data_IF_387919555977
#
_entry.id   IF_387919555977
#
_cell.length_a   1.000
_cell.length_b   1.000
_cell.length_c   1.000
_cell.angle_alpha   90.00
_cell.angle_beta   90.00
_cell.angle_gamma   90.00
#
_symmetry.space_group_name_H-M   'P 1'
#
loop_
_entity.id
_entity.type
_entity.pdbx_description
1 polymer ?
#
# COMPACT_ATOMS: atom_id res chain seq x y z
N UNK A 1 -10.43 -8.85 2.67
CA UNK A 1 -9.38 -8.35 2.65
C UNK A 1 -8.43 -9.66 1.95
N UNK A 2 -8.10 -11.49 2.84
CA UNK A 2 -7.72 -12.29 2.17
C UNK A 2 -8.18 -12.69 0.94
N UNK A 3 -9.52 -12.64 0.78
CA UNK A 3 -10.25 -13.62 -0.68
C UNK A 3 -9.99 -12.25 -1.77
N UNK A 4 -9.97 -11.25 -1.33
CA UNK A 4 -10.15 -10.34 -2.67
C UNK A 4 -8.32 -10.22 -2.99
N UNK A 5 -7.21 -10.68 -2.01
CA UNK A 5 -6.13 -10.28 -2.17
C UNK A 5 -5.45 -11.90 -3.33
N UNK A 6 -5.85 -13.14 -2.78
CA UNK A 6 -5.83 -13.93 -3.48
C UNK A 6 -6.07 -13.78 -4.74
N UNK A 7 -7.61 -13.51 -5.23
CA UNK A 7 -7.82 -12.85 -6.29
C UNK A 7 -7.00 -12.13 -7.23
N UNK A 8 -7.05 -10.72 -6.67
CA UNK A 8 -6.07 -10.01 -7.25
C UNK A 8 -4.98 -10.37 -7.62
N UNK A 9 -4.05 -11.60 -7.38
CA UNK A 9 -3.22 -12.10 -7.41
C UNK A 9 -3.25 -13.21 -8.26
N UNK A 10 -4.15 -14.23 -8.56
CA UNK A 10 -4.19 -15.45 -9.23
C UNK A 10 -4.79 -14.88 -10.83
N UNK A 11 -5.98 -13.39 -10.73
CA UNK A 11 -7.17 -13.86 -11.85
C UNK A 11 -6.04 -13.32 -12.91
N UNK A 12 -5.61 -12.14 -12.60
CA UNK A 12 -4.39 -11.14 -13.41
C UNK A 12 -3.17 -12.51 -14.13
N UNK A 13 -2.87 -13.12 -13.15
CA UNK A 13 -1.31 -14.32 -13.57
C UNK A 13 -2.49 -15.10 -15.03
N UNK A 14 -3.49 -15.64 -14.61
CA UNK A 14 -4.02 -16.41 -15.35
C UNK A 14 -4.22 -15.98 -16.93
N UNK A 15 -4.47 -14.73 -16.76
CA UNK A 15 -4.96 -14.21 -18.08
C UNK A 15 -3.58 -13.77 -18.97
N UNK A 16 -2.58 -13.23 -18.19
CA UNK A 16 -1.24 -12.95 -18.59
C UNK A 16 -0.54 -14.24 -19.15
N UNK A 17 -0.87 -15.03 -18.90
CA UNK A 17 -0.14 -16.54 -18.72
C UNK A 17 -1.07 -16.90 -20.06
N UNK A 18 -2.17 -16.66 -20.64
CA UNK A 18 -3.32 -16.89 -21.53
C UNK A 18 -3.32 -16.50 -22.65
N UNK A 19 -2.82 -14.86 -22.54
CA UNK A 19 -2.67 -14.32 -23.22
C UNK A 19 -1.15 -13.40 -23.67
N UNK A 20 -0.12 -14.63 -23.20
CA UNK A 20 1.22 -14.50 -23.51
C UNK A 20 2.01 -12.92 -23.63
N UNK A 21 1.38 -12.35 -22.22
CA UNK A 21 1.76 -10.69 -22.25
C UNK A 21 3.34 -11.30 -21.25
N UNK A 22 4.56 -11.49 -21.82
CA UNK A 22 5.51 -12.14 -21.00
C UNK A 22 5.97 -10.93 -20.20
N UNK A 23 5.93 -9.27 -20.24
CA UNK A 23 6.40 -8.09 -19.63
C UNK A 23 5.76 -8.12 -18.55
N UNK A 24 4.38 -8.07 -18.57
CA UNK A 24 3.87 -8.39 -17.50
C UNK A 24 4.46 -9.11 -16.19
N UNK A 25 4.48 -10.12 -16.77
CA UNK A 25 4.88 -11.57 -16.21
C UNK A 25 6.20 -11.34 -15.43
N UNK A 26 7.12 -11.10 -15.50
CA UNK A 26 8.63 -10.54 -15.50
C UNK A 26 8.25 -9.75 -14.61
N UNK A 27 7.70 -8.42 -14.53
CA UNK A 27 7.60 -6.98 -13.51
C UNK A 27 6.70 -7.99 -12.30
N UNK A 28 5.87 -8.74 -12.50
CA UNK A 28 4.93 -9.51 -11.73
C UNK A 28 5.66 -10.89 -10.62
N UNK A 29 6.51 -11.07 -11.03
CA UNK A 29 7.69 -12.30 -10.49
C UNK A 29 8.48 -11.45 -9.67
N UNK A 30 9.08 -10.51 -10.40
CA UNK A 30 10.23 -9.46 -9.27
C UNK A 30 9.55 -9.46 -8.11
N UNK A 31 8.16 -8.12 -7.89
CA UNK A 31 6.98 -7.72 -7.22
C UNK A 31 7.03 -8.22 -6.73
N UNK A 32 6.24 -9.63 -6.90
CA UNK A 32 5.86 -11.00 -5.88
C UNK A 32 7.18 -11.32 -4.83
N UNK A 33 8.35 -11.65 -5.88
CA UNK A 33 9.76 -12.41 -5.10
C UNK A 33 10.06 -11.42 -3.71
N UNK A 34 10.11 -9.99 -4.15
CA UNK A 34 9.98 -8.77 -3.17
C UNK A 34 9.62 -8.41 -2.32
N UNK A 35 8.50 -8.61 -2.42
CA UNK A 35 6.87 -8.28 -1.53
C UNK A 35 6.80 -9.86 -0.64
N UNK A 36 7.35 -11.13 -1.20
CA UNK A 36 7.64 -12.05 -0.69
C UNK A 36 8.48 -12.03 0.80
N UNK A 37 9.67 -11.71 0.38
CA UNK A 37 10.98 -11.78 1.47
C UNK A 37 10.35 -10.61 2.90
N UNK A 38 10.21 -9.40 1.87
CA UNK A 38 9.57 -8.48 2.75
C UNK A 38 8.18 -8.80 4.16
N UNK A 39 7.50 -9.68 3.64
CA UNK A 39 6.79 -10.07 4.23
C UNK A 39 7.00 -11.47 4.82
N UNK A 40 7.67 -12.24 4.43
CA UNK A 40 8.34 -13.26 5.38
C UNK A 40 9.38 -12.35 6.47
N UNK A 41 9.91 -11.57 6.48
CA UNK A 41 10.61 -10.72 7.61
C UNK A 41 9.64 -10.38 8.44
N UNK A 42 8.59 -9.67 7.76
CA UNK A 42 7.56 -9.04 8.93
C UNK A 42 6.66 -9.98 10.05
N UNK A 43 6.64 -11.30 9.38
CA UNK A 43 6.19 -12.40 10.09
C UNK A 43 6.95 -13.41 11.09
N UNK A 44 8.41 -13.21 10.80
CA UNK A 44 9.11 -13.71 11.76
C UNK A 44 8.93 -13.22 13.80
N UNK A 45 9.46 -14.15 13.99
CA UNK A 45 9.56 -14.17 15.38
C UNK A 45 10.45 -14.74 16.47
N UNK A 46 11.44 -13.63 17.18
CA UNK A 46 11.19 -12.48 16.83
C UNK A 46 11.12 -11.18 15.97
N UNK A 47 10.67 -10.40 16.20
CA UNK A 47 11.23 -8.98 15.17
C UNK A 47 12.00 -8.72 15.07
N UNK A 48 12.61 -8.83 14.06
CA UNK A 48 14.11 -7.68 14.32
C UNK A 48 13.61 -6.12 13.98
N UNK A 49 14.55 -5.32 15.36
CA UNK A 49 14.40 -3.79 15.11
C UNK A 49 14.44 -3.40 14.11
N UNK A 50 14.89 -3.87 12.54
CA UNK A 50 15.54 -2.86 11.37
C UNK A 50 13.96 -3.27 10.46
N UNK A 51 12.93 -4.40 11.16
CA UNK A 51 12.14 -4.83 9.76
C UNK A 51 11.17 -3.82 9.52
N UNK A 52 10.59 -2.94 10.68
CA UNK A 52 9.42 -2.10 10.49
C UNK A 52 9.84 -1.11 9.24
N UNK A 53 11.13 -0.26 9.51
CA UNK A 53 11.78 0.36 8.87
C UNK A 53 12.41 -0.25 7.31
N UNK A 54 12.18 -1.60 6.90
CA UNK A 54 12.35 -2.13 6.06
C UNK A 54 11.11 -2.54 5.16
N UNK A 55 9.71 -2.93 5.90
CA UNK A 55 8.51 -3.09 5.37
C UNK A 55 8.03 -1.52 5.22
N UNK A 56 8.26 -0.59 6.06
CA UNK A 56 7.93 0.80 5.19
C UNK A 56 8.39 0.83 4.32
N UNK A 57 9.65 0.96 4.27
CA UNK A 57 10.63 1.63 3.03
C UNK A 57 10.16 1.27 1.66
N UNK A 58 9.69 -0.41 1.43
CA UNK A 58 9.44 -1.39 0.37
C UNK A 58 8.30 -0.53 0.11
N UNK A 59 7.26 -0.52 0.35
CA UNK A 59 5.98 -0.34 0.32
C UNK A 59 5.50 1.43 0.27
N UNK A 60 6.43 2.03 0.32
CA UNK A 60 6.35 3.15 0.59
C UNK A 60 7.35 3.86 -0.76
N UNK A 61 8.20 2.68 -1.65
CA UNK A 61 8.97 2.89 -2.96
C UNK A 61 8.01 2.35 -4.02
N UNK A 62 6.82 1.40 -3.52
CA UNK A 62 6.52 0.89 -4.53
C UNK A 62 5.63 1.83 -4.60
N UNK A 63 4.88 2.57 -3.71
CA UNK A 63 3.58 2.90 -3.81
C UNK A 63 3.55 4.95 -4.56
N UNK A 64 5.04 5.13 -4.55
CA UNK A 64 5.42 6.19 -5.01
C UNK A 64 6.04 6.04 -6.58
N UNK A 65 5.87 4.84 -6.93
CA UNK A 65 6.26 3.94 -8.38
C UNK A 65 5.42 4.44 -8.87
N UNK A 66 4.01 3.28 -8.13
CA UNK A 66 2.87 3.12 -9.00
C UNK A 66 1.93 4.25 -9.17
N UNK A 67 2.02 5.55 -7.90
CA UNK A 67 1.40 6.64 -8.06
C UNK A 67 1.61 7.70 -9.30
N UNK A 68 3.14 7.08 -9.31
CA UNK A 68 3.60 8.32 -10.69
C UNK A 68 3.24 7.81 -11.81
N UNK A 69 3.24 6.40 -11.94
CA UNK A 69 3.10 5.69 -13.15
C UNK A 69 1.54 5.70 -13.45
N UNK A 70 0.25 5.92 -12.46
CA UNK A 70 -0.95 6.37 -12.48
C UNK A 70 -1.29 7.65 -13.07
N UNK A 71 -0.44 8.49 -12.60
CA UNK A 71 -0.43 9.84 -13.13
C UNK A 71 0.31 10.27 -14.78
N UNK A 72 1.37 9.54 -14.96
CA UNK A 72 1.55 10.05 -16.09
C UNK A 72 0.73 8.29 -17.02
N UNK A 73 0.73 7.70 -17.04
CA UNK A 73 -0.54 7.36 -17.41
C UNK A 73 -2.16 8.09 -17.64
N UNK A 74 -2.67 8.52 -16.30
CA UNK A 74 -4.23 9.15 -16.75
C UNK A 74 -3.32 10.63 -17.83
N UNK A 75 -2.23 11.14 -17.25
CA UNK A 75 -1.78 12.33 -18.53
C UNK A 75 -1.54 11.87 -19.74
N UNK A 76 -1.13 10.76 -20.07
CA UNK A 76 -0.88 10.22 -21.84
C UNK A 76 -2.50 10.01 -22.22
N UNK A 77 -3.60 9.21 -21.46
CA UNK A 77 -4.77 9.12 -21.89
C UNK A 77 -5.68 10.68 -21.81
N UNK A 78 -5.81 11.29 -21.26
CA UNK A 78 -5.83 13.07 -21.49
C UNK A 78 -5.36 13.32 -22.26
N UNK A 79 -4.27 13.60 -22.73
CA UNK A 79 -3.03 14.12 -24.15
C UNK A 79 -3.55 13.11 -25.19
N UNK A 80 -4.41 12.09 -25.51
CA UNK A 80 -4.63 11.68 -26.58
C UNK A 80 -6.21 12.13 -26.66
N UNK A 81 -7.33 11.92 -25.65
CA UNK A 81 -8.21 12.63 -25.35
C UNK A 81 -8.74 13.80 -25.90
N UNK A 82 -7.80 14.87 -26.14
CA UNK A 82 -7.79 16.35 -26.73
C UNK A 82 -7.47 16.35 -27.54
N UNK A 83 -6.82 14.85 -28.48
CA UNK A 83 -6.38 15.26 -29.77
C UNK A 83 -4.72 15.67 -29.71
N UNK A 84 -3.97 15.88 -29.02
CA UNK A 84 -2.75 16.60 -29.07
C UNK A 84 -1.48 15.92 -29.38
N UNK A 85 -1.85 14.04 -28.83
CA UNK A 85 -1.22 13.34 -29.67
C UNK A 85 -0.87 13.21 -31.08
N UNK A 86 -2.02 13.76 -31.93
CA UNK A 86 -2.11 14.29 -33.62
C UNK A 86 -0.84 15.72 -34.23
N UNK A 87 -0.49 16.30 -32.43
CA UNK A 87 0.36 17.18 -33.27
C UNK A 87 2.00 16.42 -33.14
N UNK A 88 2.07 15.02 -32.48
CA UNK A 88 3.09 14.10 -32.74
C UNK A 88 3.26 13.35 -33.35
N UNK A 89 2.55 13.44 -34.56
CA UNK A 89 2.07 12.30 -35.45
C UNK A 89 1.67 11.01 -35.02
N UNK A 90 1.38 10.77 -33.69
CA UNK A 90 1.10 9.51 -32.93
C UNK A 90 0.05 9.51 -33.27
N UNK A 91 -0.22 7.76 -33.59
CA UNK A 91 -1.81 7.53 -33.91
C UNK A 91 -2.57 7.66 -32.31
N UNK A 92 -3.81 7.84 -32.44
CA UNK A 92 -4.48 7.43 -31.25
C UNK A 92 -4.79 6.73 -30.33
N UNK A 93 -4.91 5.56 -31.51
CA UNK A 93 -4.73 3.91 -30.57
C UNK A 93 -3.17 3.72 -29.75
N UNK A 94 -2.13 3.73 -30.65
CA UNK A 94 -1.11 3.05 -29.86
C UNK A 94 -0.99 4.21 -28.67
N UNK A 95 -1.47 5.21 -28.69
CA UNK A 95 -1.21 6.45 -27.34
C UNK A 95 -2.35 5.66 -26.66
N UNK A 96 -2.92 5.73 -27.01
CA UNK A 96 -4.41 5.33 -25.72
C UNK A 96 -3.77 3.73 -25.06
N UNK A 97 -3.31 2.70 -25.71
CA UNK A 97 -2.99 1.49 -25.35
C UNK A 97 -1.82 1.74 -24.46
N UNK A 98 -0.84 2.66 -24.41
CA UNK A 98 0.29 3.53 -23.92
C UNK A 98 -0.25 3.77 -22.85
N UNK A 99 -0.90 4.77 -22.40
CA UNK A 99 -1.83 5.54 -21.64
C UNK A 99 -2.44 4.54 -20.63
N UNK A 100 -3.07 3.78 -21.40
CA UNK A 100 -3.96 2.68 -20.81
C UNK A 100 -3.30 1.73 -19.65
N UNK A 101 -2.13 0.91 -20.63
CA UNK A 101 -1.57 -0.03 -20.09
C UNK A 101 -0.81 0.87 -18.98
N UNK A 102 -0.34 2.01 -18.23
CA UNK A 102 0.81 2.49 -17.72
C UNK A 102 -0.58 2.37 -16.71
N UNK A 103 -1.68 3.29 -16.73
CA UNK A 103 -2.71 3.58 -16.09
C UNK A 103 -2.83 1.92 -15.15
N UNK A 104 -2.92 0.65 -16.03
CA UNK A 104 -3.03 -0.50 -15.59
C UNK A 104 -2.09 -1.11 -14.18
N UNK A 105 -0.82 -0.48 -15.17
CA UNK A 105 0.37 -0.97 -13.95
C UNK A 105 0.31 -0.07 -12.66
N UNK A 106 -0.03 0.72 -13.16
CA UNK A 106 0.27 2.03 -11.66
C UNK A 106 -1.20 1.29 -10.39
N UNK A 107 -2.43 1.38 -10.94
CA UNK A 107 -3.39 1.24 -10.29
C UNK A 107 -3.24 -0.62 -10.05
N UNK A 108 -3.07 -1.39 -10.83
CA UNK A 108 -2.73 -2.17 -10.44
C UNK A 108 -1.86 -2.84 -9.19
N UNK A 109 -0.51 -2.45 -9.21
CA UNK A 109 0.58 -2.66 -8.09
C UNK A 109 -0.12 -1.92 -6.92
N UNK A 110 -0.22 -0.62 -7.04
CA UNK A 110 -1.37 0.55 -6.57
C UNK A 110 -2.40 -0.26 -4.80
N UNK A 111 -3.13 -0.90 -5.56
CA UNK A 111 -3.88 -2.03 -5.08
C UNK A 111 -3.13 -3.27 -3.91
N UNK A 112 -2.40 -3.99 -4.73
CA UNK A 112 -1.84 -5.08 -4.23
C UNK A 112 -0.80 -4.79 -3.41
N UNK A 113 -0.04 -3.83 -3.51
CA UNK A 113 1.18 -3.14 -2.38
C UNK A 113 0.57 -2.30 -0.97
N UNK A 114 -1.15 -2.05 -1.38
CA UNK A 114 -1.87 -1.83 -0.19
C UNK A 114 -2.20 -2.66 0.72
N UNK A 115 -2.69 -3.74 0.40
CA UNK A 115 -3.09 -4.90 1.22
C UNK A 115 -1.86 -5.52 1.54
N UNK A 116 -0.65 -5.74 1.16
CA UNK A 116 0.24 -6.47 1.74
C UNK A 116 1.21 -5.55 2.76
N UNK A 117 0.93 -4.22 2.76
CA UNK A 117 1.14 -3.01 3.50
C UNK A 117 0.44 -3.52 4.80
N UNK A 118 -1.03 -3.42 4.64
CA UNK A 118 -1.70 -3.77 5.65
C UNK A 118 -1.67 -4.97 6.70
N UNK A 119 -1.41 -6.23 5.80
CA UNK A 119 -0.98 -7.13 6.27
C UNK A 119 0.48 -7.33 7.08
N UNK A 120 1.10 -6.81 6.65
CA UNK A 120 2.37 -6.42 7.03
C UNK A 120 2.73 -5.94 8.65
N UNK A 121 1.39 -4.64 8.52
CA UNK A 121 1.49 -3.95 9.58
C UNK A 121 0.60 -4.96 10.85
N UNK A 122 -0.18 -5.24 10.30
CA UNK A 122 -1.33 -6.22 11.05
C UNK A 122 -0.17 -7.18 12.28
N UNK A 123 0.94 -7.87 10.72
CA UNK A 123 1.90 -9.13 11.90
C UNK A 123 3.08 -8.46 12.60
N UNK A 124 3.23 -7.23 12.21
CA UNK A 124 4.49 -6.30 13.13
C UNK A 124 3.80 -6.02 14.53
N UNK A 125 2.31 -5.47 14.32
CA UNK A 125 2.06 -5.26 15.60
C UNK A 125 1.33 -6.67 16.68
N UNK A 126 1.17 -7.41 15.93
CA UNK A 126 0.65 -8.22 16.39
C UNK A 126 2.10 -9.15 17.85
N UNK A 127 3.51 -8.61 17.01
CA UNK A 127 4.76 -9.78 17.33
C UNK A 127 5.34 -8.58 18.66
N UNK A 128 5.29 -6.79 17.78
CA UNK A 128 5.56 -6.27 19.11
C UNK A 128 5.25 -6.07 20.22
N UNK A 129 4.13 -6.73 20.24
CA UNK A 129 3.62 -7.14 22.13
C UNK A 129 3.06 -6.12 23.28
N UNK A 130 3.12 -5.10 22.93
CA UNK A 130 2.12 -3.95 23.40
C UNK A 130 0.39 -4.05 23.06
N UNK A 131 0.56 -4.97 22.34
CA UNK A 131 -0.99 -5.38 22.17
C UNK A 131 -1.58 -6.35 23.19
N UNK A 132 -2.21 -6.07 24.42
CA UNK A 132 -2.95 -6.90 24.85
C UNK A 132 -4.47 -6.17 24.70
N UNK A 133 -5.46 -7.40 24.51
CA UNK A 133 -6.62 -6.56 24.33
C UNK A 133 -7.36 -5.96 25.54
N UNK A 134 -6.71 -6.32 27.05
CA UNK A 134 -7.20 -5.61 27.76
C UNK A 134 -6.53 -4.35 28.47
N UNK A 135 -5.69 -3.69 27.33
CA UNK A 135 -5.15 -1.96 27.11
C UNK A 135 -3.93 -2.08 28.58
N UNK A 136 -3.47 -3.23 28.90
CA UNK A 136 -2.22 -2.85 29.79
C UNK A 136 -1.17 -3.66 29.51
N UNK A 137 0.07 -2.31 28.88
CA UNK A 137 1.00 -3.09 28.29
C UNK A 137 2.07 -4.38 29.10
N UNK A 138 2.52 -5.06 28.86
CA UNK A 138 3.39 -6.09 29.52
C UNK A 138 5.08 -5.60 29.71
N UNK A 139 5.33 -4.89 28.73
CA UNK A 139 6.23 -4.17 28.96
C UNK A 139 6.82 -2.80 29.42
N UNK A 140 7.17 -2.43 30.18
CA UNK A 140 7.57 -0.81 30.10
C UNK A 140 9.03 -0.74 29.53
N UNK A 141 8.11 -0.30 28.40
CA UNK A 141 9.67 0.62 27.26
C UNK A 141 9.84 2.23 27.49
N UNK A 142 10.97 2.42 28.12
CA UNK A 142 11.67 3.69 28.04
C UNK A 142 11.24 4.72 27.03
N UNK A 143 11.01 6.08 27.79
CA UNK A 143 10.65 6.92 27.00
C UNK A 143 11.61 7.37 26.13
N UNK A 144 12.92 6.96 26.05
CA UNK A 144 13.70 6.82 24.91
C UNK A 144 13.89 5.87 23.77
N UNK A 145 12.60 4.83 23.63
CA UNK A 145 12.88 3.53 22.52
C UNK A 145 11.73 4.06 22.11
N UNK A 146 11.61 3.68 20.78
CA UNK A 146 10.49 4.01 19.83
C UNK A 146 9.84 2.54 19.77
N UNK A 147 8.79 2.43 20.12
CA UNK A 147 8.23 1.30 20.11
C UNK A 147 7.33 0.55 19.13
N UNK A 148 7.55 0.84 18.50
CA UNK A 148 7.30 1.11 16.89
C UNK A 148 8.38 -0.15 15.89
N UNK A 149 9.90 0.50 16.08
CA UNK A 149 10.96 -0.26 15.68
C UNK A 149 12.20 -0.80 16.39
N UNK A 150 11.69 -0.46 17.90
CA UNK A 150 12.59 -0.59 19.28
C UNK A 150 13.54 -0.29 19.12
N UNK A 151 13.91 0.47 18.52
CA UNK A 151 15.73 1.53 18.59
C UNK A 151 15.38 2.76 19.65
N UNK A 152 16.69 2.94 20.08
CA UNK A 152 16.83 4.26 20.42
C UNK A 152 16.19 5.50 20.00
N UNK A 153 15.86 6.60 20.24
CA UNK A 153 15.32 8.03 20.04
C UNK A 153 16.62 8.59 20.82
N UNK A 154 17.36 9.21 19.21
CA UNK A 154 18.05 10.10 20.10
C UNK A 154 18.25 11.52 19.75
N UNK A 155 17.22 12.05 19.08
CA UNK A 155 16.50 13.68 18.76
C UNK A 155 15.69 13.84 19.69
N UNK A 156 15.69 14.98 20.63
CA UNK A 156 14.48 15.15 20.80
C UNK A 156 13.27 16.13 19.85
N UNK A 157 12.06 15.98 20.60
CA UNK A 157 11.23 16.89 19.54
C UNK A 157 11.27 18.38 19.42
N UNK A 158 11.77 18.76 20.39
CA UNK A 158 12.75 20.06 20.13
C UNK A 158 13.23 20.54 18.93
N UNK A 159 14.06 19.44 18.74
CA UNK A 159 15.45 19.06 17.52
C UNK A 159 15.07 18.83 16.54
N UNK A 160 15.33 19.70 15.47
CA UNK A 160 15.53 18.77 14.07
C UNK A 160 16.94 17.87 14.03
N UNK A 161 16.42 16.74 14.11
CA UNK A 161 17.41 15.80 13.51
C UNK A 161 18.21 15.55 12.30
N UNK A 162 19.42 15.26 12.45
CA UNK A 162 20.27 15.60 11.44
C UNK A 162 19.94 14.04 10.61
N UNK A 163 19.47 12.60 11.56
CA UNK A 163 19.45 11.67 10.46
C UNK A 163 17.96 11.32 10.66
N UNK A 164 17.11 11.76 11.63
CA UNK A 164 15.54 11.64 11.59
C UNK A 164 14.97 12.06 12.48
N UNK A 165 13.88 13.15 12.65
CA UNK A 165 13.19 13.89 13.48
C UNK A 165 12.70 12.53 14.43
N UNK A 166 11.73 13.42 15.77
CA UNK A 166 11.04 12.83 16.59
C UNK A 166 9.52 13.56 16.47
N UNK A 167 8.85 12.36 16.55
CA UNK A 167 7.54 13.31 16.51
C UNK A 167 6.53 12.84 17.99
N UNK A 168 5.53 13.69 18.91
CA UNK A 168 4.84 13.35 19.91
C UNK A 168 3.66 13.19 19.89
N UNK A 169 2.95 12.15 19.88
CA UNK A 169 1.70 12.28 19.81
C UNK A 169 0.74 12.75 21.00
N UNK A 170 -0.68 12.93 20.80
CA UNK A 170 -1.26 13.52 21.70
C UNK A 170 -1.57 12.73 23.16
N UNK A 171 -1.13 11.79 23.04
CA UNK A 171 -1.24 10.83 24.51
C UNK A 171 0.04 10.68 24.81
N UNK A 172 1.06 11.56 24.75
CA UNK A 172 2.64 12.23 25.17
C UNK A 172 3.34 10.92 24.82
N UNK A 173 3.18 9.70 23.89
CA UNK A 173 4.35 8.69 23.71
C UNK A 173 5.27 9.62 22.38
N UNK A 174 6.58 9.06 22.35
CA UNK A 174 7.24 9.54 21.19
C UNK A 174 7.16 8.02 20.25
N UNK A 175 8.21 8.51 19.57
CA UNK A 175 8.31 7.70 18.11
C UNK A 175 9.43 8.51 16.81
N UNK A 176 10.08 8.26 16.40
CA UNK A 176 10.84 8.52 15.17
C UNK A 176 9.85 8.66 14.18
N UNK A 177 9.59 9.96 13.59
CA UNK A 177 8.97 10.30 12.91
C UNK A 177 8.36 9.25 11.67
N UNK A 178 8.99 8.38 11.09
CA UNK A 178 9.35 8.09 9.70
C UNK A 178 8.48 6.70 9.91
N UNK A 179 8.47 6.10 11.44
CA UNK A 179 8.24 4.85 11.78
C UNK A 179 6.72 4.99 12.23
N UNK A 180 6.39 6.36 12.62
CA UNK A 180 4.53 6.74 13.30
C UNK A 180 4.79 7.30 11.84
N UNK A 181 4.67 7.70 10.82
CA UNK A 181 4.13 7.87 9.58
C UNK A 181 3.66 6.50 9.01
N UNK A 182 5.17 5.64 9.11
CA UNK A 182 4.85 4.74 8.24
C UNK A 182 3.72 3.78 8.95
N UNK A 183 3.46 3.61 10.26
CA UNK A 183 2.62 2.92 10.94
C UNK A 183 0.79 3.34 11.07
N UNK A 184 0.62 4.74 10.80
CA UNK A 184 -0.69 5.57 10.21
C UNK A 184 -0.94 5.42 8.60
N UNK A 185 0.06 5.92 7.73
CA UNK A 185 -0.01 5.71 6.51
C UNK A 185 -0.39 4.26 6.05
N UNK A 186 0.99 3.42 5.83
CA UNK A 186 1.22 2.60 5.17
C UNK A 186 0.07 1.11 5.59
N UNK A 187 0.69 1.46 7.25
CA UNK A 187 -0.23 0.29 8.00
C UNK A 187 -1.38 0.48 8.01
N UNK A 188 -2.05 1.61 8.18
CA UNK A 188 -3.74 2.32 8.02
C UNK A 188 -4.26 2.54 9.56
N UNK A 189 -2.75 2.54 10.71
CA UNK A 189 -3.39 2.08 12.37
C UNK A 189 -3.38 3.48 12.85
N UNK A 190 -4.64 3.83 12.93
CA UNK A 190 -5.06 5.02 13.16
C UNK A 190 -4.91 5.46 14.62
N UNK A 191 -4.06 4.89 15.61
CA UNK A 191 -3.99 4.44 16.84
C UNK A 191 -2.81 4.50 17.55
N UNK A 192 -2.46 4.79 18.85
CA UNK A 192 -0.69 4.74 19.24
C UNK A 192 -0.59 3.05 19.05
N UNK A 193 0.76 2.92 18.56
CA UNK A 193 1.04 1.43 18.83
C UNK A 193 1.37 1.24 20.61
N UNK A 194 1.22 1.88 21.65
CA UNK A 194 1.04 1.93 22.80
C UNK A 194 -0.03 1.65 23.56
N UNK A 195 -0.62 3.28 23.40
CA UNK A 195 -1.82 3.36 24.54
C UNK A 195 -3.16 3.21 23.41
N UNK A 196 -2.96 3.06 22.30
CA UNK A 196 -4.22 2.71 21.67
C UNK A 196 -5.02 3.88 21.10
N UNK A 197 -4.83 4.50 22.13
CA UNK A 197 -5.54 6.48 21.81
C UNK A 197 -5.34 6.34 20.25
N UNK A 198 -6.48 7.02 19.84
CA UNK A 198 -6.25 7.46 18.29
C UNK A 198 -5.75 8.69 18.42
N UNK A 199 -4.62 8.70 16.87
CA UNK A 199 -4.05 9.80 16.86
C UNK A 199 -4.63 10.86 15.86
N UNK A 200 -4.68 11.84 16.31
CA UNK A 200 -5.01 13.39 15.58
C UNK A 200 -3.99 12.96 14.00
N UNK A 201 -4.56 12.10 13.11
CA UNK A 201 -4.11 12.57 11.76
C UNK A 201 -4.00 13.90 11.26
N UNK A 202 -4.87 14.78 11.80
CA UNK A 202 -4.75 16.49 10.88
C UNK A 202 -3.66 17.22 11.55
N UNK A 203 -3.03 17.02 12.42
CA UNK A 203 -1.86 17.38 13.17
C UNK A 203 -0.67 16.63 12.57
N UNK A 204 -0.64 15.82 12.50
CA UNK A 204 0.65 15.19 11.95
C UNK A 204 1.02 15.32 10.31
N UNK A 205 -0.38 15.42 9.85
CA UNK A 205 -0.19 15.91 7.78
C UNK A 205 -0.33 17.37 7.91
N UNK A 206 0.05 18.25 8.43
CA UNK A 206 -0.61 19.89 9.04
C UNK A 206 -0.45 20.36 7.18
N UNK A 207 0.63 19.81 6.42
CA UNK A 207 0.52 20.25 4.51
C UNK A 207 -0.87 19.84 4.08
N UNK A 208 -1.20 20.73 3.54
CA UNK A 208 -2.27 20.41 2.58
C UNK A 208 -2.22 19.15 1.38
N UNK A 209 -1.03 19.37 0.93
CA UNK A 209 -0.71 18.73 -0.26
C UNK A 209 -0.27 16.70 0.18
N UNK A 210 -0.34 16.43 1.53
CA UNK A 210 -0.29 15.33 2.13
C UNK A 210 -1.81 14.48 1.70
N UNK A 211 -3.28 15.32 1.87
CA UNK A 211 -3.86 14.74 1.69
C UNK A 211 -4.77 14.29 -0.15
N UNK A 212 -3.86 14.48 -1.35
CA UNK A 212 -3.78 13.04 -2.01
C UNK A 212 -3.68 11.92 -1.94
N UNK A 213 -2.93 11.56 -1.11
CA UNK A 213 -2.55 10.35 -0.54
C UNK A 213 -3.48 9.74 -0.04
N UNK A 214 -3.91 9.85 1.22
CA UNK A 214 -5.53 9.72 1.76
C UNK A 214 -6.65 9.56 0.50
N UNK A 215 -6.88 10.37 -0.94
CA UNK A 215 -7.68 10.34 -1.80
C UNK A 215 -7.53 9.23 -2.38
N UNK A 216 -5.54 9.05 -3.40
CA UNK A 216 -5.67 7.79 -3.62
C UNK A 216 -5.71 6.56 -3.12
N UNK A 217 -5.99 6.71 -1.76
CA UNK A 217 -6.05 5.11 -0.99
C UNK A 217 -7.93 4.79 -1.12
N UNK A 218 -8.45 5.66 -0.82
CA UNK A 218 -10.13 5.47 -1.20
C UNK A 218 -10.43 5.10 -2.50
N UNK A 219 -9.71 5.63 -3.74
CA UNK A 219 -9.75 4.77 -5.15
C UNK A 219 -9.21 3.92 -5.23
N UNK A 220 -8.03 3.29 -4.87
CA UNK A 220 -7.52 1.98 -4.81
C UNK A 220 -8.47 0.71 -3.94
N UNK A 221 -9.00 1.31 -2.67
CA UNK A 221 -10.04 0.59 -2.09
C UNK A 221 -11.47 0.57 -3.03
N UNK A 222 -11.77 1.44 -3.85
CA UNK A 222 -13.20 0.98 -4.86
C UNK A 222 -12.63 0.25 -6.05
N UNK A 223 -11.67 0.30 -6.32
CA UNK A 223 -10.91 0.04 -7.62
C UNK A 223 -10.47 -1.97 -7.39
N UNK A 224 -10.28 -2.04 -6.12
CA UNK A 224 -10.39 -3.67 -5.60
C UNK A 224 -11.30 -3.83 -5.49
N UNK A 225 -12.66 -3.46 -4.90
CA UNK A 225 -13.76 -4.53 -5.55
C UNK A 225 -14.11 -4.41 -6.52
N UNK A 226 -14.74 -3.38 -7.59
CA UNK A 226 -14.70 -3.35 -9.01
C UNK A 226 -13.94 -4.73 -9.66
N UNK A 227 -12.52 -4.63 -9.43
CA UNK A 227 -11.77 -5.80 -10.20
C UNK A 227 -12.22 -7.11 -9.84
N UNK A 228 -12.03 -7.14 -8.11
CA UNK A 228 -12.65 -8.52 -7.96
C UNK A 228 -13.70 -9.58 -8.18
N UNK A 229 -14.46 -8.47 -8.19
CA UNK A 229 -15.88 -8.73 -8.11
C UNK A 229 -16.87 -9.14 -9.40
N UNK A 230 -15.85 -8.55 -10.43
CA UNK A 230 -16.05 -8.27 -11.84
C UNK A 230 -16.32 -9.86 -12.51
N UNK A 231 -14.72 -10.69 -12.31
CA UNK A 231 -15.05 -11.94 -12.48
C UNK A 231 -15.63 -12.81 -12.26
N UNK A 232 -16.63 -12.98 -10.66
CA UNK A 232 -17.15 -13.81 -10.30
C UNK A 232 -18.94 -13.43 -10.16
N UNK A 233 -19.04 -12.34 -11.09
CA UNK A 233 -20.61 -11.62 -10.99
C UNK A 233 -20.48 -12.31 -12.52
N UNK A 234 -19.63 -11.90 -13.63
CA UNK A 234 -19.95 -12.42 -14.67
C UNK A 234 -19.71 -14.11 -14.92
N UNK A 235 -18.96 -14.93 -14.50
CA UNK A 235 -18.80 -16.10 -14.36
C UNK A 235 -20.15 -16.78 -13.67
N UNK A 236 -20.91 -15.97 -12.55
CA UNK A 236 -22.28 -16.39 -12.19
C UNK A 236 -23.54 -15.76 -12.79
N UNK A 237 -23.41 -14.80 -13.90
CA UNK A 237 -24.30 -14.64 -14.70
C UNK A 237 -24.36 -15.98 -15.73
N UNK A 238 -22.72 -15.48 -16.55
CA UNK A 238 -22.99 -16.94 -17.26
C UNK A 238 -23.45 -18.35 -17.13
N UNK A 239 -23.02 -18.79 -15.64
CA UNK A 239 -23.66 -19.89 -15.02
C UNK A 239 -25.26 -19.85 -15.15
N UNK A 240 -25.48 -19.06 -15.01
CA UNK A 240 -27.49 -19.18 -14.58
C UNK A 240 -27.71 -18.83 -16.06
N UNK A 241 -27.34 -18.32 -16.71
CA UNK A 241 -27.52 -18.31 -18.49
C UNK A 241 -27.46 -19.89 -19.10
N UNK A 242 -26.07 -20.32 -19.20
CA UNK A 242 -26.06 -21.76 -18.86
C UNK A 242 -27.02 -22.37 -18.21
N UNK A 243 -27.09 -22.37 -17.32
CA UNK A 243 -28.14 -23.72 -16.71
C UNK A 243 -29.78 -22.88 -17.34
N UNK A 244 -30.07 -21.96 -17.53
CA UNK A 244 -31.78 -21.86 -17.58
C UNK A 244 -31.67 -21.55 -19.04
N UNK A 245 -30.36 -22.23 -20.14
CA UNK A 245 -30.15 -22.25 -21.89
C UNK A 245 -30.41 -21.12 -22.22
N UNK A 246 -30.39 -20.52 -21.77
CA UNK A 246 -30.10 -18.76 -22.55
C UNK A 246 -28.80 -18.42 -23.00
N UNK A 247 -28.00 -19.27 -22.92
CA UNK A 247 -26.36 -19.63 -24.12
C UNK A 247 -26.69 -20.26 -25.58
#
# INVERSE_FOLDING_TARGET
MMVTLFQMWVVPLYFTVKLHWWRFLVIWILFSAVTAFVTFRATRKPLVQTTPRLVYKWFLLVYKISYATGIAGYMAVMFTLFGLNLLFKIKPEDAMDFGISLLFYGLYYGVLERDFAEMCADYMASTIGFYSESGMPTKHLSDSVCAVCGQQIFVDVSEEGIIENTYRLSCNHVFHEFCIRGWCIVGKKQTCPYCKEKVDLKRMFSNPWERPHVMYGQLLDWLRYLVAWQPVIIGLVQGINYILGLE
#
